data_IF_442028330409
#
_entry.id   IF_442028330409
#
_cell.length_a   1.000
_cell.length_b   1.000
_cell.length_c   1.000
_cell.angle_alpha   90.00
_cell.angle_beta   90.00
_cell.angle_gamma   90.00
#
_symmetry.space_group_name_H-M   'P 1'
#
loop_
_entity.id
_entity.type
_entity.pdbx_description
1 polymer ?
#
# COMPACT_ATOMS: atom_id res chain seq x y z
N UNK A 1 -9.37 -26.90 -7.47
CA UNK A 1 -8.23 -27.86 -7.53
C UNK A 1 -7.48 -27.77 -5.89
N UNK A 2 -8.01 -28.49 -5.08
CA UNK A 2 -8.15 -28.17 -3.77
C UNK A 2 -6.98 -29.47 -3.14
N UNK A 3 -5.71 -29.49 -3.73
CA UNK A 3 -4.81 -30.47 -3.35
C UNK A 3 -3.20 -30.02 -3.43
N UNK A 4 -3.08 -29.05 -2.74
CA UNK A 4 -1.53 -28.41 -2.79
C UNK A 4 -1.04 -28.70 -1.45
N UNK A 5 -2.31 -28.81 -0.27
CA UNK A 5 -1.88 -28.39 0.63
C UNK A 5 -2.35 -29.68 1.43
N UNK A 6 -1.88 -31.14 1.34
CA UNK A 6 -2.13 -32.02 1.98
C UNK A 6 -0.32 -32.36 2.68
N UNK A 7 -0.17 -32.71 3.87
CA UNK A 7 0.38 -33.01 4.87
C UNK A 7 0.84 -34.66 4.00
N UNK A 8 2.09 -35.05 3.85
CA UNK A 8 2.20 -35.93 2.91
C UNK A 8 2.60 -37.35 3.61
N UNK A 9 2.45 -38.60 4.19
CA UNK A 9 2.19 -39.47 5.42
C UNK A 9 4.31 -39.98 4.38
N UNK A 10 4.65 -40.69 5.48
CA UNK A 10 6.16 -41.17 5.19
C UNK A 10 5.49 -42.69 4.10
N UNK A 11 4.05 -43.06 4.35
CA UNK A 11 3.70 -44.14 3.44
C UNK A 11 4.14 -43.78 2.25
N UNK A 12 3.62 -42.17 1.59
CA UNK A 12 3.33 -41.84 0.11
C UNK A 12 4.52 -41.86 -0.29
N UNK A 13 5.79 -41.65 0.40
CA UNK A 13 7.47 -41.00 0.09
C UNK A 13 7.87 -42.81 -0.33
N UNK A 14 8.38 -42.68 -2.06
CA UNK A 14 9.19 -43.90 -2.49
C UNK A 14 10.23 -43.83 -1.34
N UNK A 15 11.14 -45.14 -0.95
CA UNK A 15 12.28 -45.19 -0.45
C UNK A 15 13.20 -45.45 -1.38
N UNK A 16 14.23 -45.07 -1.27
CA UNK A 16 15.40 -44.62 -1.85
C UNK A 16 16.32 -45.67 -2.05
N UNK A 17 15.42 -46.77 -2.65
CA UNK A 17 15.68 -47.96 -3.27
C UNK A 17 16.29 -48.09 -4.35
N UNK A 18 16.81 -48.74 -4.90
CA UNK A 18 17.31 -48.76 -6.51
C UNK A 18 16.13 -48.95 -7.94
N UNK A 19 14.79 -49.37 -7.46
CA UNK A 19 13.37 -49.67 -8.02
C UNK A 19 12.86 -48.03 -8.08
N UNK A 20 12.73 -47.55 -7.18
CA UNK A 20 12.62 -46.06 -6.50
C UNK A 20 13.07 -45.06 -7.53
N UNK A 21 14.28 -45.21 -7.31
CA UNK A 21 15.24 -44.61 -8.09
C UNK A 21 15.18 -44.56 -10.16
N UNK A 22 14.60 -45.86 -10.21
CA UNK A 22 13.91 -46.20 -11.29
C UNK A 22 12.34 -45.27 -12.02
N UNK A 23 11.83 -45.31 -11.00
CA UNK A 23 10.16 -44.85 -10.78
C UNK A 23 10.55 -43.17 -11.42
N UNK A 24 11.50 -42.47 -10.33
CA UNK A 24 11.92 -41.41 -9.80
C UNK A 24 12.46 -40.94 -11.83
N UNK A 25 13.49 -41.64 -12.55
CA UNK A 25 13.89 -41.61 -13.57
C UNK A 25 12.88 -41.57 -15.07
N UNK A 26 11.87 -41.92 -14.82
CA UNK A 26 10.92 -42.37 -15.52
C UNK A 26 9.83 -41.42 -15.82
N UNK A 27 9.77 -41.23 -14.55
CA UNK A 27 8.09 -39.93 -14.30
C UNK A 27 8.77 -38.72 -14.33
N UNK A 28 10.04 -38.49 -14.48
CA UNK A 28 11.03 -36.91 -14.65
C UNK A 28 11.06 -37.02 -17.19
N UNK A 29 11.05 -37.96 -17.05
CA UNK A 29 10.91 -38.14 -18.58
C UNK A 29 9.94 -38.07 -19.06
N UNK A 30 8.87 -38.84 -18.66
CA UNK A 30 7.72 -39.05 -18.53
C UNK A 30 6.81 -37.15 -18.44
N UNK A 31 6.90 -36.46 -17.87
CA UNK A 31 7.62 -34.67 -17.99
C UNK A 31 7.98 -33.95 -18.41
N UNK A 32 9.33 -34.10 -18.95
CA UNK A 32 9.86 -33.44 -20.26
C UNK A 32 9.11 -33.76 -21.16
N UNK A 33 8.73 -34.93 -21.50
CA UNK A 33 8.41 -35.34 -22.98
C UNK A 33 6.50 -34.95 -23.16
N UNK A 34 5.86 -34.65 -21.60
CA UNK A 34 4.72 -33.77 -21.59
C UNK A 34 5.18 -32.61 -21.97
N UNK A 35 5.94 -31.78 -21.73
CA UNK A 35 6.73 -30.51 -21.69
C UNK A 35 7.04 -30.03 -23.04
N UNK A 36 7.84 -31.17 -23.55
CA UNK A 36 8.23 -30.59 -25.27
C UNK A 36 7.05 -31.08 -26.21
N UNK A 37 6.15 -31.74 -25.92
CA UNK A 37 4.12 -31.76 -26.74
C UNK A 37 3.91 -30.81 -26.75
N UNK A 38 3.55 -29.80 -25.38
CA UNK A 38 3.34 -28.56 -25.37
C UNK A 38 3.66 -27.76 -26.16
N UNK A 39 5.29 -27.24 -25.92
CA UNK A 39 6.00 -26.33 -26.81
C UNK A 39 6.02 -26.81 -28.39
N UNK A 40 5.36 -27.90 -28.80
CA UNK A 40 5.30 -27.97 -30.27
C UNK A 40 3.83 -27.99 -30.73
N UNK A 41 2.82 -27.69 -29.76
CA UNK A 41 1.48 -27.16 -30.39
C UNK A 41 1.66 -25.93 -30.34
N UNK A 42 2.46 -24.94 -29.50
CA UNK A 42 2.69 -23.02 -29.50
C UNK A 42 2.98 -23.20 -30.76
N UNK A 43 3.76 -23.25 -31.93
CA UNK A 43 4.57 -23.02 -33.07
C UNK A 43 3.76 -23.57 -34.06
N UNK A 44 2.43 -24.42 -34.04
CA UNK A 44 1.96 -24.68 -35.22
C UNK A 44 0.77 -23.54 -35.48
N UNK A 45 0.11 -23.25 -34.74
CA UNK A 45 -1.17 -21.80 -35.01
C UNK A 45 -1.43 -21.26 -35.68
N UNK A 46 -1.00 -21.15 -36.89
CA UNK A 46 -1.30 -19.86 -37.29
C UNK A 46 -2.10 -20.12 -38.83
N UNK A 47 -3.60 -20.55 -38.73
CA UNK A 47 -4.60 -20.51 -39.66
C UNK A 47 -5.46 -21.31 -38.92
N UNK A 48 -7.20 -20.50 -39.00
CA UNK A 48 -8.08 -21.14 -39.09
C UNK A 48 -9.31 -21.01 -37.98
N UNK A 49 -10.38 -20.12 -38.10
CA UNK A 49 -11.01 -19.73 -37.17
C UNK A 49 -12.03 -20.85 -37.34
N UNK A 50 -12.62 -20.77 -35.44
CA UNK A 50 -13.94 -20.92 -35.04
C UNK A 50 -14.44 -21.33 -33.35
N UNK A 51 -14.34 -20.86 -32.99
CA UNK A 51 -15.39 -21.62 -31.67
C UNK A 51 -15.10 -22.44 -30.55
N UNK A 52 -14.82 -21.94 -29.51
CA UNK A 52 -14.57 -22.40 -28.21
C UNK A 52 -14.31 -21.70 -27.30
N UNK A 53 -14.58 -21.10 -26.26
CA UNK A 53 -14.55 -20.55 -24.71
C UNK A 53 -13.65 -19.38 -24.97
N UNK A 54 -13.89 -18.12 -24.83
CA UNK A 54 -13.06 -16.89 -24.40
C UNK A 54 -13.33 -17.37 -23.05
N UNK A 55 -11.62 -18.12 -22.51
CA UNK A 55 -11.39 -18.07 -20.72
C UNK A 55 -10.79 -16.89 -21.10
N UNK A 56 -10.79 -16.41 -19.34
CA UNK A 56 -10.47 -14.73 -19.73
C UNK A 56 -9.09 -14.97 -20.03
N UNK A 57 -8.72 -13.84 -20.07
CA UNK A 57 -7.12 -12.86 -19.66
C UNK A 57 -7.13 -12.97 -18.34
N UNK A 58 -5.65 -13.66 -17.50
CA UNK A 58 -5.76 -13.88 -16.48
C UNK A 58 -6.00 -12.62 -15.72
N UNK A 59 -6.84 -12.32 -15.25
CA UNK A 59 -7.33 -11.21 -14.21
C UNK A 59 -6.82 -11.82 -13.50
N UNK A 60 -5.47 -11.30 -12.32
CA UNK A 60 -4.78 -11.41 -11.70
C UNK A 60 -6.18 -11.09 -10.72
N UNK A 61 -6.75 -11.60 -9.91
CA UNK A 61 -7.92 -11.26 -9.04
C UNK A 61 -7.43 -10.09 -8.01
N UNK A 62 -8.31 -9.23 -8.16
CA UNK A 62 -7.95 -7.72 -7.28
C UNK A 62 -7.24 -7.99 -5.75
N UNK A 63 -7.39 -8.89 -5.35
CA UNK A 63 -7.35 -9.73 -4.06
C UNK A 63 -5.88 -10.39 -4.07
N UNK A 64 -5.63 -10.72 -5.14
CA UNK A 64 -4.34 -11.31 -5.16
C UNK A 64 -2.93 -10.51 -5.96
N UNK A 65 -3.48 -9.07 -6.79
CA UNK A 65 -3.06 -8.34 -6.35
C UNK A 65 -2.34 -7.30 -5.84
N UNK A 66 -3.96 -6.75 -4.29
CA UNK A 66 -3.58 -6.18 -3.24
C UNK A 66 -2.93 -6.64 -2.32
N UNK A 67 -2.85 -8.33 -2.27
CA UNK A 67 -1.77 -9.32 -1.44
C UNK A 67 -0.13 -8.52 -2.14
N UNK A 68 0.26 -8.90 -3.25
CA UNK A 68 1.10 -8.65 -3.89
C UNK A 68 1.93 -7.08 -3.33
N UNK A 69 0.78 -5.74 -3.60
CA UNK A 69 1.07 -5.03 -3.22
C UNK A 69 1.44 -4.43 -1.94
N UNK A 70 0.40 -5.30 -1.44
CA UNK A 70 0.72 -5.23 0.69
C UNK A 70 2.33 -5.51 0.56
N UNK A 71 2.95 -6.57 0.59
CA UNK A 71 4.31 -7.07 0.36
C UNK A 71 5.43 -5.93 -0.19
N UNK A 72 4.71 -5.64 -1.56
CA UNK A 72 5.95 -4.60 -2.08
C UNK A 72 6.08 -3.53 -1.40
N UNK A 73 5.18 -2.86 -0.54
CA UNK A 73 4.89 -1.43 -0.21
C UNK A 73 4.88 -1.96 1.41
N UNK A 74 5.72 -2.58 2.26
CA UNK A 74 5.82 -3.25 3.59
C UNK A 74 6.45 -1.81 4.38
N UNK A 75 5.60 -1.71 4.98
CA UNK A 75 5.88 -0.46 6.26
C UNK A 75 7.07 -1.25 6.70
N UNK A 76 8.54 -0.32 7.07
CA UNK A 76 9.55 -0.45 8.12
C UNK A 76 9.21 -0.67 9.49
N UNK A 77 9.81 -1.04 10.22
CA UNK A 77 9.46 -1.32 12.03
C UNK A 77 9.07 0.31 12.40
N UNK A 78 10.00 1.13 12.13
CA UNK A 78 9.72 2.68 13.19
C UNK A 78 8.56 2.73 12.34
N UNK A 79 8.30 2.75 10.75
CA UNK A 79 6.67 3.12 10.96
C UNK A 79 5.45 2.73 11.22
N UNK A 80 5.65 1.30 11.75
CA UNK A 80 4.41 0.79 12.28
C UNK A 80 4.74 1.31 13.62
N UNK A 81 5.71 0.87 14.48
CA UNK A 81 5.83 1.60 15.59
C UNK A 81 4.55 2.88 16.10
N UNK A 82 5.47 4.11 14.88
CA UNK A 82 4.92 5.95 14.68
C UNK A 82 3.45 5.12 14.38
N UNK A 83 2.97 4.48 13.60
CA UNK A 83 1.03 4.32 13.54
C UNK A 83 0.81 3.79 14.90
N UNK A 84 1.05 3.23 15.45
CA UNK A 84 0.90 2.48 16.88
C UNK A 84 0.25 3.59 17.92
N UNK A 85 1.80 4.21 18.02
CA UNK A 85 1.63 5.74 18.81
C UNK A 85 0.68 6.54 18.22
N UNK A 86 0.48 6.73 17.17
CA UNK A 86 -0.45 7.96 16.77
C UNK A 86 -1.67 7.14 17.25
N UNK A 87 -2.68 6.16 16.60
CA UNK A 87 -3.82 5.22 17.22
C UNK A 87 -3.50 5.49 18.50
N UNK A 88 -3.28 5.05 19.57
CA UNK A 88 -2.66 5.23 20.90
C UNK A 88 -3.16 6.00 21.22
N UNK A 89 -2.11 7.87 20.95
CA UNK A 89 -2.60 9.19 21.34
C UNK A 89 -4.33 9.44 20.95
N UNK A 90 -4.16 9.55 19.97
CA UNK A 90 -5.93 9.99 19.56
C UNK A 90 -7.30 9.06 19.97
N UNK A 91 -7.00 7.54 20.11
CA UNK A 91 -8.42 6.50 20.35
C UNK A 91 -8.10 7.01 21.81
N UNK A 92 -6.81 6.75 22.42
CA UNK A 92 -6.93 6.23 23.94
C UNK A 92 -7.00 7.07 24.64
N UNK A 93 -5.67 8.19 24.25
CA UNK A 93 -5.31 9.79 25.09
C UNK A 93 -6.10 10.26 24.72
N UNK A 94 -7.13 10.56 24.26
CA UNK A 94 -7.94 11.65 23.26
C UNK A 94 -6.62 12.54 23.11
N UNK A 95 -5.93 12.82 22.69
CA UNK A 95 -5.15 14.25 21.99
C UNK A 95 -5.23 14.33 20.24
N UNK A 96 -4.96 15.40 19.91
CA UNK A 96 -4.71 15.72 18.79
C UNK A 96 -3.36 15.81 17.89
N UNK A 97 -3.30 15.63 16.38
CA UNK A 97 -2.29 16.57 15.86
C UNK A 97 -2.43 18.14 15.72
N UNK A 98 -1.61 18.79 16.45
CA UNK A 98 -1.67 20.33 16.15
C UNK A 98 -2.40 20.47 14.56
N UNK A 99 -3.29 21.62 14.88
CA UNK A 99 -3.32 21.63 13.19
C UNK A 99 -3.22 22.80 13.22
N UNK A 100 -1.85 24.07 12.46
CA UNK A 100 -1.76 25.26 12.31
C UNK A 100 -1.33 25.93 13.91
N UNK A 101 -0.61 26.91 13.44
CA UNK A 101 0.14 27.46 14.37
C UNK A 101 1.51 27.40 14.94
N UNK A 102 2.80 27.39 14.53
CA UNK A 102 3.91 27.32 14.61
C UNK A 102 4.46 26.15 14.97
N UNK A 103 4.07 25.49 15.83
CA UNK A 103 4.41 23.93 16.42
C UNK A 103 3.79 23.04 15.29
N UNK A 104 3.15 23.02 14.52
CA UNK A 104 2.92 22.13 13.14
C UNK A 104 4.43 21.39 12.27
N UNK A 105 4.14 20.03 12.22
CA UNK A 105 4.98 19.44 11.58
C UNK A 105 5.16 20.37 10.42
N UNK A 106 6.03 19.84 9.01
CA UNK A 106 5.90 20.73 7.41
C UNK A 106 4.36 19.66 7.14
N UNK A 107 3.75 20.41 6.31
CA UNK A 107 2.51 20.28 5.93
C UNK A 107 3.22 19.09 4.70
N UNK A 108 1.88 18.10 4.01
CA UNK A 108 2.07 16.56 3.19
C UNK A 108 2.67 17.59 1.92
N UNK A 109 1.95 18.94 1.56
CA UNK A 109 2.48 19.92 0.51
C UNK A 109 4.10 19.86 0.37
N UNK A 110 4.47 20.49 1.93
CA UNK A 110 5.92 20.85 1.98
C UNK A 110 6.49 19.80 2.21
N UNK A 111 6.70 18.64 3.00
CA UNK A 111 6.96 17.11 2.76
C UNK A 111 7.23 16.67 1.23
N UNK A 112 6.38 16.66 0.40
CA UNK A 112 6.58 16.60 -1.22
C UNK A 112 7.33 17.34 -1.76
N UNK A 113 7.17 18.57 -1.80
CA UNK A 113 8.03 19.44 -2.62
C UNK A 113 9.77 19.37 -1.99
N UNK A 114 9.96 18.90 -0.84
CA UNK A 114 11.34 18.69 -0.46
C UNK A 114 11.67 17.03 -1.22
N UNK A 115 10.72 16.11 -0.82
CA UNK A 115 11.27 14.93 -1.35
C UNK A 115 11.19 15.12 -3.14
N UNK A 116 10.63 16.02 -3.39
CA UNK A 116 11.02 16.28 -4.84
C UNK A 116 12.21 16.93 -5.20
N UNK A 117 12.84 17.76 -4.36
CA UNK A 117 13.86 18.92 -4.18
C UNK A 117 14.67 17.82 -3.80
N UNK A 118 14.65 17.35 -3.13
CA UNK A 118 15.67 15.85 -2.71
C UNK A 118 16.52 15.03 -4.04
N UNK A 119 14.95 14.48 -4.57
CA UNK A 119 15.06 13.66 -5.44
C UNK A 119 15.67 14.51 -7.11
N UNK A 120 15.32 15.32 -7.43
CA UNK A 120 15.52 16.14 -8.58
C UNK A 120 17.09 16.51 -8.78
N UNK A 121 17.36 16.53 -7.62
CA UNK A 121 20.06 16.96 -7.98
C UNK A 121 20.23 15.47 -8.34
N UNK A 122 19.58 14.10 -8.57
CA UNK A 122 19.87 12.92 -8.60
C UNK A 122 19.65 12.36 -9.87
N UNK A 123 18.47 12.63 -10.49
CA UNK A 123 17.58 11.42 -11.27
C UNK A 123 17.49 12.67 -12.65
N UNK A 124 17.52 11.61 -13.67
CA UNK A 124 16.90 11.77 -14.93
C UNK A 124 15.59 11.98 -14.86
N UNK A 125 14.64 10.98 -13.77
CA UNK A 125 13.44 10.44 -13.39
C UNK A 125 12.53 12.25 -12.78
N UNK A 126 13.02 13.09 -13.05
CA UNK A 126 12.16 14.17 -12.51
C UNK A 126 10.93 14.37 -12.60
N UNK A 127 10.24 14.43 -13.63
CA UNK A 127 9.14 14.51 -13.98
C UNK A 127 8.20 13.41 -13.62
N UNK A 128 8.68 11.78 -13.57
CA UNK A 128 7.74 11.02 -12.80
C UNK A 128 7.55 11.49 -11.44
N UNK A 129 8.43 11.93 -10.82
CA UNK A 129 8.63 12.36 -8.83
C UNK A 129 7.56 13.40 -9.08
N UNK A 130 7.54 14.38 -10.00
CA UNK A 130 6.35 15.01 -9.91
C UNK A 130 4.90 14.65 -10.07
N UNK A 131 4.72 14.04 -11.19
CA UNK A 131 3.42 12.89 -11.40
C UNK A 131 3.46 12.34 -10.25
N UNK A 132 4.04 11.58 -9.64
CA UNK A 132 3.88 10.76 -8.45
C UNK A 132 3.21 11.51 -7.28
N UNK A 133 4.03 12.72 -6.98
CA UNK A 133 3.93 13.39 -5.78
C UNK A 133 2.50 14.17 -5.82
N UNK A 134 1.93 14.82 -7.21
CA UNK A 134 0.75 15.59 -7.65
C UNK A 134 -0.62 14.44 -7.53
N UNK A 135 -0.17 13.00 -8.19
CA UNK A 135 -1.08 12.15 -7.81
C UNK A 135 -1.23 11.60 -6.11
N UNK A 136 0.02 11.61 -5.07
CA UNK A 136 -0.62 11.78 -4.33
C UNK A 136 -1.35 12.58 -3.29
N UNK A 137 -1.02 14.47 -4.00
CA UNK A 137 -1.61 15.49 -3.30
C UNK A 137 -3.09 14.94 -3.51
N UNK A 138 -3.44 15.35 -4.89
CA UNK A 138 -4.65 14.86 -5.59
C UNK A 138 -5.69 13.57 -4.51
N UNK A 139 -4.84 12.23 -4.59
CA UNK A 139 -5.47 11.53 -3.39
C UNK A 139 -5.98 11.55 -2.10
N UNK A 140 -4.77 12.40 -1.51
CA UNK A 140 -4.84 12.83 0.19
C UNK A 140 -5.94 13.65 0.43
N UNK A 141 -6.14 14.79 -0.63
CA UNK A 141 -7.13 15.43 -0.40
C UNK A 141 -8.57 14.93 -0.55
N UNK A 142 -8.73 13.74 -1.39
CA UNK A 142 -9.95 13.06 -1.43
C UNK A 142 -9.83 11.81 -0.02
N UNK A 143 -9.09 11.24 0.21
CA UNK A 143 -8.64 10.27 1.05
C UNK A 143 -8.75 10.63 2.09
N UNK A 144 -8.51 11.85 2.80
CA UNK A 144 -8.19 12.33 4.19
C UNK A 144 -10.05 12.02 4.93
N UNK A 145 -10.97 12.79 4.37
CA UNK A 145 -12.43 12.84 5.06
C UNK A 145 -13.04 11.49 4.80
N UNK A 146 -12.65 10.84 4.35
CA UNK A 146 -13.19 9.42 4.06
C UNK A 146 -12.45 8.15 4.82
N UNK A 147 -11.42 7.84 4.74
CA UNK A 147 -10.84 7.04 5.08
C UNK A 147 -9.83 7.22 5.78
N UNK A 148 -9.19 8.32 6.22
CA UNK A 148 -7.51 8.44 6.87
C UNK A 148 -7.76 8.82 8.28
N UNK A 149 -9.21 9.65 8.56
CA UNK A 149 -9.60 10.14 10.04
C UNK A 149 -10.32 9.33 11.02
N UNK A 150 -10.07 8.96 12.06
CA UNK A 150 -10.52 8.95 13.13
C UNK A 150 -11.71 9.47 13.63
N UNK A 151 -12.60 8.47 13.87
CA UNK A 151 -13.78 8.96 14.20
C UNK A 151 -13.73 10.30 15.41
N UNK A 152 -12.67 10.64 16.02
CA UNK A 152 -12.07 11.55 17.05
C UNK A 152 -11.98 12.88 16.46
N UNK A 153 -10.94 12.92 15.36
CA UNK A 153 -10.31 13.79 14.55
C UNK A 153 -11.62 14.39 13.75
N UNK A 154 -12.84 13.80 13.53
CA UNK A 154 -13.56 14.56 12.46
C UNK A 154 -14.47 16.06 13.08
N UNK A 155 -14.55 16.00 13.77
CA UNK A 155 -14.75 17.55 14.55
C UNK A 155 -13.29 18.25 13.71
N UNK A 156 -12.03 18.19 14.64
CA UNK A 156 -11.06 19.36 14.40
C UNK A 156 -11.19 19.20 12.67
N UNK A 157 -11.26 18.58 11.62
CA UNK A 157 -11.48 18.20 10.26
C UNK A 157 -12.36 19.67 9.92
N UNK A 158 -13.80 19.44 10.55
CA UNK A 158 -15.04 20.00 10.29
C UNK A 158 -14.90 21.60 10.67
N UNK A 159 -14.32 22.16 11.49
CA UNK A 159 -13.74 23.13 12.09
C UNK A 159 -12.96 23.73 11.65
N UNK A 160 -11.69 23.02 10.97
CA UNK A 160 -10.82 23.64 10.30
C UNK A 160 -11.60 23.84 8.80
N UNK A 161 -11.94 22.87 8.18
CA UNK A 161 -12.38 23.17 7.01
C UNK A 161 -13.60 24.34 6.78
N UNK A 162 -14.39 24.54 7.72
CA UNK A 162 -15.46 25.90 7.72
C UNK A 162 -14.43 26.73 8.20
N UNK A 163 -13.58 26.94 9.05
CA UNK A 163 -12.59 28.10 9.20
C UNK A 163 -11.50 28.78 8.42
N UNK A 164 -10.73 27.91 8.05
CA UNK A 164 -9.73 28.20 6.95
C UNK A 164 -10.35 28.16 5.45
N UNK A 165 -11.32 27.10 4.76
CA UNK A 165 -11.14 26.83 3.62
C UNK A 165 -9.83 26.39 2.89
N UNK A 166 -9.05 25.72 3.43
CA UNK A 166 -7.63 25.34 3.24
C UNK A 166 -8.09 23.63 2.65
N UNK A 167 -6.63 23.05 1.68
CA UNK A 167 -7.27 22.55 0.95
C UNK A 167 -6.13 20.92 2.08
N UNK A 168 -6.66 19.78 2.42
CA UNK A 168 -5.91 18.84 3.97
C UNK A 168 -4.23 18.64 3.26
N UNK A 169 -4.13 19.07 2.29
CA UNK A 169 -2.73 18.62 1.67
C UNK A 169 -1.39 19.74 2.34
N UNK A 170 -2.37 20.89 2.47
CA UNK A 170 -1.26 21.81 2.98
C UNK A 170 -2.20 22.08 4.26
N UNK A 171 -2.59 21.63 5.46
CA UNK A 171 -3.07 21.61 6.70
C UNK A 171 -2.30 20.40 7.40
N UNK A 172 -2.54 18.86 6.77
CA UNK A 172 -1.68 17.99 7.45
C UNK A 172 -0.46 17.67 7.68
N UNK A 173 -0.07 16.42 8.33
CA UNK A 173 1.18 16.37 8.38
C UNK A 173 1.73 15.03 8.15
N UNK A 174 3.12 14.63 8.14
CA UNK A 174 3.30 13.27 7.70
C UNK A 174 2.40 12.04 8.08
N UNK A 175 1.58 12.34 9.59
CA UNK A 175 0.93 10.87 10.84
C UNK A 175 0.24 11.02 9.27
N UNK A 176 -0.98 11.50 9.22
CA UNK A 176 -2.30 11.48 8.12
C UNK A 176 -1.53 10.58 6.84
N UNK A 177 -0.77 10.89 6.47
CA UNK A 177 0.17 10.68 5.03
C UNK A 177 0.66 9.35 5.36
N UNK A 178 1.14 8.46 6.45
CA UNK A 178 1.49 7.60 6.67
C UNK A 178 0.22 6.04 6.58
N UNK A 179 -0.64 7.03 7.27
CA UNK A 179 -1.90 6.27 7.47
C UNK A 179 -2.33 5.67 5.92
N UNK A 180 -2.01 6.73 5.23
CA UNK A 180 -2.14 6.92 3.60
C UNK A 180 -1.72 5.56 2.71
N UNK A 181 -0.51 5.36 3.51
CA UNK A 181 0.36 4.06 3.08
C UNK A 181 -0.17 2.88 3.57
N UNK A 182 -0.77 2.80 4.84
CA UNK A 182 -1.55 1.80 5.21
C UNK A 182 -2.57 0.75 3.94
N UNK A 183 -3.31 2.55 3.75
CA UNK A 183 -4.46 1.80 2.09
C UNK A 183 -4.03 1.92 1.11
N UNK A 184 -2.75 2.21 0.25
CA UNK A 184 -2.28 2.11 -0.88
C UNK A 184 -2.71 1.05 -1.31
N UNK A 185 -2.06 0.30 -0.85
CA UNK A 185 -2.24 -1.29 -1.50
C UNK A 185 -3.63 -1.45 -1.91
N UNK A 186 -5.38 -1.37 -0.92
CA UNK A 186 -6.31 -1.96 -1.67
C UNK A 186 -6.35 -0.77 -2.44
N UNK A 187 -6.11 -0.03 -2.65
CA UNK A 187 -6.46 0.82 -3.27
C UNK A 187 -5.53 1.15 -4.62
N UNK A 188 -4.79 0.93 -4.77
CA UNK A 188 -3.68 0.64 -5.81
C UNK A 188 -4.36 -0.72 -7.03
N UNK A 189 -4.86 -1.82 -5.70
CA UNK A 189 -5.49 -2.80 -6.75
C UNK A 189 -6.56 -2.39 -7.56
N UNK A 190 -7.61 -1.70 -7.23
CA UNK A 190 -8.42 -1.25 -8.10
C UNK A 190 -8.31 -0.25 -8.98
N UNK A 191 -6.80 0.35 -8.94
CA UNK A 191 -6.66 1.34 -10.35
C UNK A 191 -6.02 0.13 -11.43
N UNK A 192 -6.84 0.34 -12.83
CA UNK A 192 -6.94 -0.01 -13.91
C UNK A 192 -5.61 0.23 -14.32
N UNK A 193 -4.29 0.02 -13.91
CA UNK A 193 -2.61 0.23 -14.47
C UNK A 193 -2.14 -1.23 -14.71
N UNK A 194 -1.49 -0.72 -16.16
CA UNK A 194 -0.32 -1.71 -16.54
C UNK A 194 0.96 -2.17 -15.27
N UNK A 195 1.23 -3.57 -15.09
CA UNK A 195 2.22 -4.09 -14.46
C UNK A 195 3.24 -3.14 -14.28
N UNK A 196 3.78 -2.79 -15.23
CA UNK A 196 5.22 -2.43 -15.38
C UNK A 196 5.09 -0.39 -14.65
N UNK A 197 4.07 -0.31 -15.42
CA UNK A 197 3.56 1.32 -14.47
C UNK A 197 3.77 1.30 -12.42
N UNK A 198 2.67 0.00 -12.48
CA UNK A 198 2.61 -0.11 -11.32
C UNK A 198 3.88 -0.75 -10.02
N UNK A 199 4.72 -1.03 -10.68
CA UNK A 199 6.15 -1.75 -10.25
C UNK A 199 6.93 0.03 -9.97
N UNK A 200 6.93 0.88 -11.19
CA UNK A 200 7.86 1.90 -10.98
C UNK A 200 7.15 2.72 -9.89
N UNK A 201 5.86 3.16 -10.12
CA UNK A 201 5.05 3.36 -8.98
C UNK A 201 5.39 3.31 -7.43
N UNK A 202 5.40 2.09 -7.16
CA UNK A 202 5.75 1.35 -6.09
C UNK A 202 6.99 1.62 -5.18
N UNK A 203 7.71 1.49 -6.76
CA UNK A 203 9.43 2.13 -6.03
C UNK A 203 9.70 2.98 -5.96
N UNK A 204 8.60 4.25 -6.47
CA UNK A 204 8.63 5.68 -5.92
C UNK A 204 8.14 5.82 -4.73
N UNK A 205 7.06 4.69 -4.30
CA UNK A 205 6.01 5.12 -3.07
C UNK A 205 7.17 4.66 -1.81
N UNK A 206 7.94 3.42 -2.07
CA UNK A 206 8.97 3.39 -1.04
C UNK A 206 10.19 4.22 -0.47
N UNK A 207 10.70 4.57 -2.04
CA UNK A 207 11.54 5.93 -1.71
C UNK A 207 11.08 7.06 -1.09
N UNK A 208 10.21 7.12 -1.00
CA UNK A 208 9.35 8.39 -0.31
C UNK A 208 9.49 7.79 0.82
N UNK A 209 9.14 6.77 1.52
CA UNK A 209 8.64 5.73 2.77
C UNK A 209 9.86 6.29 3.45
N UNK A 210 11.22 5.89 2.61
CA UNK A 210 12.64 5.84 3.52
C UNK A 210 13.19 7.08 3.33
N UNK A 211 12.47 8.10 2.92
CA UNK A 211 12.92 9.24 2.81
C UNK A 211 12.03 10.10 4.21
N UNK A 212 10.80 9.67 4.36
CA UNK A 212 10.20 10.12 5.43
C UNK A 212 10.87 9.15 6.59
N UNK A 213 11.00 8.16 6.61
CA UNK A 213 11.74 7.44 7.49
C UNK A 213 13.22 8.50 8.04
N UNK A 214 14.05 8.67 7.30
CA UNK A 214 15.31 9.10 7.06
C UNK A 214 15.06 10.30 8.41
N UNK A 215 13.84 11.32 7.80
CA UNK A 215 13.83 12.69 8.68
C UNK A 215 12.81 12.74 9.71
N UNK A 216 12.40 11.30 10.36
CA UNK A 216 11.42 11.35 11.20
C UNK A 216 11.65 12.28 12.14
N UNK A 217 12.54 12.90 12.85
CA UNK A 217 12.26 14.16 13.37
C UNK A 217 11.77 15.67 13.07
N UNK A 218 11.94 15.66 12.06
CA UNK A 218 11.53 16.52 11.33
C UNK A 218 10.13 16.92 10.55
N UNK A 219 9.56 15.46 10.26
CA UNK A 219 8.26 15.69 9.84
C UNK A 219 7.18 15.12 10.51
N UNK A 220 7.87 14.27 11.94
CA UNK A 220 6.45 13.72 12.79
C UNK A 220 6.75 14.50 13.66
N UNK A 221 5.30 15.10 14.45
CA UNK A 221 5.24 15.50 15.61
C UNK A 221 5.66 14.86 16.94
N UNK A 222 6.17 14.79 17.69
CA UNK A 222 6.39 14.60 19.32
C UNK A 222 5.54 14.62 20.40
N UNK A 223 4.91 15.22 20.29
CA UNK A 223 3.90 15.78 21.03
C UNK A 223 2.55 16.27 20.79
N UNK A 224 1.57 15.24 21.07
CA UNK A 224 0.15 15.80 20.62
C UNK A 224 -0.55 16.36 21.73
N UNK A 225 -1.52 17.36 20.91
CA UNK A 225 -2.62 18.23 21.79
C UNK A 225 -3.33 18.01 22.41
N UNK A 226 -3.49 17.89 23.97
CA UNK A 226 -5.03 18.14 24.44
C UNK A 226 -5.85 19.21 23.97
N UNK A 227 -7.20 18.34 23.34
CA UNK A 227 -8.04 19.45 23.48
C UNK A 227 -8.77 20.40 24.06
N UNK A 228 -9.39 21.60 23.70
CA UNK A 228 -10.37 22.12 24.68
C UNK A 228 -11.11 21.68 25.45
N UNK A 229 -11.47 22.02 26.40
CA UNK A 229 -13.08 21.34 27.04
C UNK A 229 -14.47 21.35 26.23
N UNK A 230 -14.40 22.39 25.49
CA UNK A 230 -15.46 22.39 24.52
C UNK A 230 -15.13 21.46 23.97
N UNK A 231 -14.43 20.57 23.15
CA UNK A 231 -14.46 19.38 22.37
C UNK A 231 -14.28 17.78 22.90
N UNK A 232 -13.85 18.23 24.00
CA UNK A 232 -14.12 17.40 25.00
C UNK A 232 -15.74 16.71 25.09
N UNK A 233 -16.43 18.25 25.52
CA UNK A 233 -17.82 18.25 25.98
C UNK A 233 -18.85 17.38 24.68
N UNK A 234 -18.04 17.87 23.47
CA UNK A 234 -18.64 17.28 22.42
C UNK A 234 -18.56 15.69 21.57
N UNK A 235 -17.17 15.77 22.23
CA UNK A 235 -16.99 13.99 21.95
C UNK A 235 -17.70 13.24 22.91
N UNK A 236 -18.14 13.77 24.05
CA UNK A 236 -18.90 13.07 25.19
C UNK A 236 -20.17 12.93 25.38
N UNK A 237 -20.78 13.70 24.09
CA UNK A 237 -22.17 14.02 23.66
C UNK A 237 -22.14 13.02 22.17
N UNK A 238 -21.17 12.94 21.56
CA UNK A 238 -20.60 11.69 20.42
C UNK A 238 -20.99 10.35 20.56
N UNK A 239 -20.21 10.22 22.07
CA UNK A 239 -20.38 8.74 22.17
C UNK A 239 -21.59 7.72 22.85
N UNK A 240 -22.71 8.79 22.97
CA UNK A 240 -23.49 8.31 23.44
C UNK A 240 -25.17 8.20 22.20
N UNK A 241 -24.42 8.21 20.84
CA UNK A 241 -25.57 8.76 19.94
C UNK A 241 -25.23 7.68 19.08
#
# INVERSE_FOLDING_TARGET
NEHWDEWVPESRLLRANEEGRAIQKERVKDFQRAHKRKQKLDLGAAGGSSSKKAKGSGETSEETLCAELRESLRLPHGMKLKLIEDWERITREKKLVPLGDGRCTPSVKELLDDFMAAKARRTSHERLYGEVCDGLRSYFNQALPTILLYKYERKQHRDNKEAKGVSPVDVYGAEHLLRLFVKLPELLARCNMQREHMTVLVAKLTELLKFMQGQKAKYFVADYEVPDDGYLAWWGQAEHA
#
